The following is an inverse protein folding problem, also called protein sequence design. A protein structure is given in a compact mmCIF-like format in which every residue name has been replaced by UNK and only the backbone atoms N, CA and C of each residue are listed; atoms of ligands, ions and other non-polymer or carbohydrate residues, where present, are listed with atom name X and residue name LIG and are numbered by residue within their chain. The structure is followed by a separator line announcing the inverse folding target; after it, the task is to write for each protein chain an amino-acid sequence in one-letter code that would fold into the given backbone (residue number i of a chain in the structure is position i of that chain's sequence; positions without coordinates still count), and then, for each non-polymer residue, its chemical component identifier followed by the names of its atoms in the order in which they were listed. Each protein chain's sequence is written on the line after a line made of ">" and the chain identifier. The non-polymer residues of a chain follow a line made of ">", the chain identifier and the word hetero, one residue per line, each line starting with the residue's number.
data_IF_846951207651
#
_entry.id   IF_846951207651
#
_cell.length_a   1.000
_cell.length_b   1.000
_cell.length_c   1.000
_cell.angle_alpha   90.00
_cell.angle_beta   90.00
_cell.angle_gamma   90.00
#
_symmetry.space_group_name_H-M   'P 1'
#
loop_
_entity.id
_entity.type
_entity.pdbx_description
1 polymer ?
#
# COMPACT_ATOMS: atom_id res chain seq x y z
N UNK A 1 4.59 -18.58 22.73
CA UNK A 1 3.64 -18.45 21.82
C UNK A 1 4.00 -17.86 20.74
N UNK A 2 3.66 -18.75 19.83
CA UNK A 2 4.13 -18.58 18.25
C UNK A 2 2.94 -17.36 17.63
N UNK A 3 3.53 -16.33 17.90
CA UNK A 3 3.34 -15.10 17.01
C UNK A 3 3.71 -15.37 15.88
N UNK A 4 2.73 -14.74 15.23
CA UNK A 4 2.79 -14.96 13.67
C UNK A 4 3.90 -13.66 13.61
N UNK A 5 5.16 -14.21 13.02
CA UNK A 5 6.16 -13.87 12.52
C UNK A 5 5.78 -12.54 11.22
N UNK A 6 5.53 -11.22 11.88
CA UNK A 6 5.77 -10.55 11.14
C UNK A 6 6.63 -10.45 9.53
N UNK A 7 6.43 -10.92 8.27
CA UNK A 7 6.65 -11.35 7.20
C UNK A 7 6.51 -9.33 6.36
N UNK A 8 7.45 -8.93 6.25
CA UNK A 8 7.36 -7.00 5.56
C UNK A 8 7.24 -7.56 3.76
N UNK A 9 8.13 -8.72 3.26
CA UNK A 9 7.92 -9.42 2.17
C UNK A 9 7.05 -9.54 1.42
N UNK A 10 5.46 -10.54 2.29
CA UNK A 10 4.74 -10.89 1.92
C UNK A 10 4.02 -9.49 2.25
N UNK A 11 4.17 -8.63 3.11
CA UNK A 11 2.98 -7.18 3.41
C UNK A 11 3.43 -6.54 2.11
N UNK A 12 4.56 -6.28 1.86
CA UNK A 12 4.82 -5.57 0.28
C UNK A 12 4.71 -6.34 -1.06
N UNK A 13 4.51 -7.19 -0.83
CA UNK A 13 3.68 -7.99 -2.11
C UNK A 13 2.01 -7.91 -2.26
N UNK A 14 1.70 -7.80 -1.36
CA UNK A 14 0.37 -7.47 -0.98
C UNK A 14 -0.04 -5.83 -1.25
N UNK A 15 0.65 -5.13 -1.44
CA UNK A 15 0.51 -3.85 -1.31
C UNK A 15 1.23 -3.49 -3.03
N UNK A 16 1.54 -4.57 -3.52
CA UNK A 16 2.03 -4.21 -5.05
C UNK A 16 1.13 -4.78 -6.02
N UNK A 17 0.18 -6.01 -5.28
CA UNK A 17 -1.12 -6.61 -5.77
C UNK A 17 -2.47 -5.39 -5.85
N UNK A 18 -2.52 -4.80 -4.77
CA UNK A 18 -2.96 -3.48 -4.81
C UNK A 18 -2.89 -2.48 -5.75
N UNK A 19 -1.35 -1.83 -5.87
CA UNK A 19 -1.22 -0.33 -6.57
C UNK A 19 -1.02 -1.13 -8.00
N UNK A 20 -0.94 -2.44 -8.30
CA UNK A 20 -1.52 -3.55 -9.80
C UNK A 20 -2.76 -3.21 -10.50
N UNK A 21 -3.63 -3.11 -8.77
CA UNK A 21 -4.99 -3.11 -9.41
C UNK A 21 -5.79 -1.88 -9.49
N UNK A 22 -5.49 -0.95 -8.79
CA UNK A 22 -5.26 0.50 -9.00
C UNK A 22 -4.77 0.88 -10.39
N UNK A 23 -3.53 0.85 -10.90
CA UNK A 23 -3.38 0.48 -12.20
C UNK A 23 -4.76 -0.10 -13.20
N UNK A 24 -5.17 -1.11 -13.23
CA UNK A 24 -5.75 -1.49 -14.18
C UNK A 24 -7.60 -0.69 -13.95
N UNK A 25 -7.66 -0.47 -12.96
CA UNK A 25 -8.88 -0.09 -12.63
C UNK A 25 -9.19 1.49 -13.12
N UNK A 26 -7.52 2.16 -13.07
CA UNK A 26 -7.79 3.62 -14.00
C UNK A 26 -7.16 3.55 -15.15
N UNK A 27 -7.00 2.76 -15.81
CA UNK A 27 -6.98 2.28 -17.14
C UNK A 27 -8.34 1.70 -17.03
N UNK A 28 -8.97 0.92 -16.99
CA UNK A 28 -10.54 0.88 -17.36
C UNK A 28 -11.35 2.51 -17.12
N UNK A 29 -11.19 3.26 -15.67
CA UNK A 29 -11.62 4.83 -15.68
C UNK A 29 -11.30 5.41 -17.26
N UNK A 30 -10.15 5.06 -17.87
CA UNK A 30 -9.83 6.36 -18.16
C UNK A 30 -10.54 6.02 -19.64
N UNK A 31 -10.74 4.46 -20.46
CA UNK A 31 -11.30 4.12 -21.19
C UNK A 31 -12.73 4.47 -21.17
N UNK A 32 -13.38 4.36 -20.08
CA UNK A 32 -14.67 4.47 -19.85
C UNK A 32 -14.95 6.31 -19.77
N UNK A 33 -14.35 6.97 -19.46
CA UNK A 33 -14.49 8.15 -18.80
C UNK A 33 -15.43 9.56 -19.52
N UNK A 34 -15.39 8.82 -20.83
CA UNK A 34 -16.50 9.18 -22.09
C UNK A 34 -17.17 8.14 -22.51
N UNK A 35 -18.73 8.18 -22.91
CA UNK A 35 -19.28 7.33 -23.54
C UNK A 35 -18.92 7.49 -24.96
N UNK A 36 -18.83 6.44 -25.87
CA UNK A 36 -18.66 6.68 -27.25
C UNK A 36 -20.22 6.28 -27.86
N UNK A 37 -21.21 6.09 -26.52
CA UNK A 37 -22.76 6.06 -27.45
C UNK A 37 -23.25 8.24 -27.83
N UNK A 38 -24.15 7.66 -28.99
CA UNK A 38 -24.49 8.77 -29.76
C UNK A 38 -25.87 8.46 -29.74
N UNK A 39 -26.34 9.65 -29.89
CA UNK A 39 -27.80 9.51 -29.79
C UNK A 39 -28.42 8.44 -31.52
N UNK A 40 -27.38 8.57 -32.61
CA UNK A 40 -27.36 7.93 -33.95
C UNK A 40 -27.53 6.19 -33.51
N UNK A 41 -26.70 5.89 -32.34
CA UNK A 41 -26.59 4.41 -32.24
C UNK A 41 -27.63 3.54 -31.79
N UNK A 42 -28.83 4.32 -31.00
CA UNK A 42 -29.91 4.12 -30.26
C UNK A 42 -31.44 4.86 -30.68
N UNK A 43 -31.15 5.75 -31.42
CA UNK A 43 -32.64 6.12 -32.15
C UNK A 43 -33.62 7.19 -31.26
N UNK A 44 -34.34 7.04 -31.95
CA UNK A 44 -35.72 7.87 -30.95
C UNK A 44 -35.59 8.18 -29.56
N UNK A 45 -35.16 6.70 -29.12
CA UNK A 45 -35.90 6.16 -27.58
C UNK A 45 -34.95 7.05 -26.63
N UNK A 46 -33.38 7.41 -27.31
CA UNK A 46 -32.20 8.30 -26.58
C UNK A 46 -32.23 9.74 -27.03
N UNK A 47 -33.31 10.05 -27.55
CA UNK A 47 -33.88 11.26 -27.99
C UNK A 47 -34.36 12.29 -25.99
N UNK A 48 -35.15 10.81 -25.81
CA UNK A 48 -36.04 11.41 -24.59
C UNK A 48 -35.32 11.05 -23.29
N UNK A 49 -35.63 10.62 -21.99
CA UNK A 49 -35.19 10.42 -20.95
C UNK A 49 -34.25 8.84 -20.97
N UNK A 50 -34.22 8.20 -21.69
CA UNK A 50 -33.23 7.03 -21.78
C UNK A 50 -31.94 7.52 -21.82
N UNK A 51 -32.16 8.12 -22.97
CA UNK A 51 -30.62 8.71 -22.68
C UNK A 51 -29.81 9.59 -22.28
N UNK A 52 -30.27 10.42 -21.52
CA UNK A 52 -29.96 10.99 -19.99
C UNK A 52 -29.88 10.78 -18.97
N UNK A 53 -30.22 8.79 -18.70
CA UNK A 53 -30.39 8.73 -17.85
C UNK A 53 -29.13 7.71 -18.04
N UNK A 54 -28.95 7.07 -19.14
CA UNK A 54 -27.85 6.23 -19.70
C UNK A 54 -26.52 7.09 -19.44
N UNK A 55 -27.18 8.76 -20.00
CA UNK A 55 -25.24 9.39 -19.77
C UNK A 55 -24.80 9.68 -18.25
N UNK A 56 -25.95 9.56 -17.25
CA UNK A 56 -26.25 9.81 -15.96
C UNK A 56 -25.48 8.91 -15.42
N UNK A 57 -25.48 7.48 -15.57
CA UNK A 57 -25.30 6.05 -14.89
C UNK A 57 -24.08 6.18 -15.59
N UNK A 58 -23.32 6.01 -16.70
CA UNK A 58 -22.17 6.56 -17.06
C UNK A 58 -21.28 6.97 -16.36
N UNK A 59 -21.52 8.02 -16.45
CA UNK A 59 -20.60 9.12 -15.19
C UNK A 59 -20.66 8.57 -13.54
N UNK A 60 -21.94 8.11 -13.58
CA UNK A 60 -21.62 7.52 -11.97
C UNK A 60 -20.96 6.27 -11.60
N UNK A 61 -20.39 5.43 -13.28
CA UNK A 61 -19.96 4.05 -13.20
C UNK A 61 -18.00 4.55 -13.14
N UNK A 62 -17.92 5.76 -13.80
CA UNK A 62 -17.02 6.32 -14.00
C UNK A 62 -15.97 6.55 -12.92
N UNK A 63 -17.51 7.43 -12.15
CA UNK A 63 -16.76 8.01 -10.22
C UNK A 63 -16.92 6.81 -9.98
N UNK A 64 -17.29 6.00 -9.44
CA UNK A 64 -17.19 4.52 -8.85
C UNK A 64 -16.03 4.23 -9.17
N UNK A 65 -15.36 4.00 -10.21
CA UNK A 65 -14.39 3.57 -10.58
C UNK A 65 -12.74 4.02 -10.30
N UNK A 66 -13.33 5.18 -10.45
CA UNK A 66 -12.16 6.43 -10.07
C UNK A 66 -12.02 6.18 -8.15
N UNK A 67 -13.15 6.03 -7.55
CA UNK A 67 -13.03 6.07 -6.06
C UNK A 67 -12.64 4.56 -5.70
N UNK A 68 -12.85 3.73 -6.11
CA UNK A 68 -11.85 2.49 -6.40
C UNK A 68 -10.99 2.70 -6.78
N UNK A 69 -10.49 2.84 -7.36
CA UNK A 69 -9.00 2.93 -7.83
C UNK A 69 -7.71 4.07 -6.83
N UNK A 70 -8.74 5.02 -6.13
CA UNK A 70 -8.20 5.95 -4.78
C UNK A 70 -8.01 4.59 -3.87
N UNK A 71 -9.28 4.19 -3.33
CA UNK A 71 -9.24 3.33 -2.52
C UNK A 71 -7.84 2.19 -2.69
N UNK A 72 -7.99 1.42 -3.38
CA UNK A 72 -7.01 0.65 -3.46
C UNK A 72 -5.66 1.26 -3.35
N UNK A 73 -5.26 2.44 -4.15
CA UNK A 73 -3.82 2.93 -3.94
C UNK A 73 -3.74 3.73 -2.77
N UNK A 74 -4.56 4.07 -1.68
CA UNK A 74 -4.45 4.25 -0.13
C UNK A 74 -3.69 2.73 0.80
N UNK A 75 -4.82 1.87 0.11
CA UNK A 75 -4.46 0.49 1.05
C UNK A 75 -2.78 0.47 0.70
N UNK A 76 -2.31 0.36 -0.47
CA UNK A 76 -1.76 -0.29 -1.22
C UNK A 76 -0.52 0.76 -0.13
N UNK A 77 -0.32 2.19 0.03
CA UNK A 77 0.04 2.93 0.49
C UNK A 77 0.34 3.27 1.98
N UNK A 78 -0.74 2.39 2.53
CA UNK A 78 -0.69 1.90 4.04
C UNK A 78 -0.05 0.97 4.28
N UNK A 79 -0.15 -0.05 3.56
CA UNK A 79 0.63 -1.02 4.00
C UNK A 79 1.88 -0.86 3.87
N UNK A 80 2.31 -0.19 2.43
CA UNK A 80 4.31 0.03 2.61
C UNK A 80 4.14 0.92 4.48
N UNK A 81 3.78 1.63 4.28
CA UNK A 81 4.06 2.92 5.39
C UNK A 81 4.09 1.84 6.95
N UNK A 82 2.95 0.94 6.81
CA UNK A 82 3.16 0.61 8.03
C UNK A 82 4.57 -0.86 8.04
N UNK A 83 4.73 -1.40 7.14
CA UNK A 83 5.66 -2.09 6.70
C UNK A 83 7.01 -1.51 7.12
N UNK A 84 7.25 -0.27 6.55
CA UNK A 84 8.48 0.61 6.57
C UNK A 84 8.94 0.75 8.43
N UNK A 85 7.04 1.77 9.40
CA UNK A 85 7.22 1.25 10.47
C UNK A 85 7.82 0.36 11.42
N UNK A 86 7.31 -0.78 10.99
CA UNK A 86 7.81 -2.00 11.71
C UNK A 86 8.84 -2.83 11.44
N UNK A 87 9.68 -2.51 10.09
CA UNK A 87 11.32 -2.63 10.42
C UNK A 87 12.35 -1.73 10.96
N UNK A 88 12.07 -0.33 10.50
CA UNK A 88 12.87 0.44 11.57
C UNK A 88 12.45 0.44 12.78
N UNK A 89 11.29 0.20 13.48
CA UNK A 89 11.35 -0.44 14.94
C UNK A 89 12.37 -1.33 15.28
N UNK A 90 11.99 -2.53 14.97
CA UNK A 90 12.59 -3.91 15.02
C UNK A 90 14.52 -3.73 14.15
N UNK A 91 15.06 -2.77 13.54
CA UNK A 91 16.11 -2.25 12.99
C UNK A 91 16.65 -1.71 14.58
N UNK A 92 16.39 -0.47 15.27
CA UNK A 92 16.70 0.24 16.31
C UNK A 92 16.41 -0.58 17.11
N UNK A 93 15.33 -0.82 17.31
CA UNK A 93 15.71 -2.31 18.52
C UNK A 93 16.69 -3.14 18.59
N UNK A 94 17.14 -3.99 17.50
CA UNK A 94 18.18 -4.68 17.49
C UNK A 94 19.97 -3.81 17.68
N UNK A 95 19.79 -2.64 17.14
CA UNK A 95 20.96 -1.63 17.87
C UNK A 95 21.03 -1.32 18.73
N UNK A 96 19.89 -1.61 19.50
CA UNK A 96 20.40 -0.51 20.88
C UNK A 96 20.59 -2.09 21.69
N UNK A 97 20.05 -3.22 21.70
CA UNK A 97 19.93 -4.45 22.33
C UNK A 97 21.84 -4.81 21.89
N UNK A 98 22.43 -4.77 20.89
CA UNK A 98 23.41 -4.96 20.58
C UNK A 98 24.12 -3.55 21.04
N UNK A 99 24.17 -2.91 21.24
CA UNK A 99 25.32 -1.49 22.00
C UNK A 99 25.05 -1.85 23.58
N UNK A 100 23.95 -2.28 24.15
CA UNK A 100 24.02 -3.18 25.48
C UNK A 100 24.61 -3.90 26.01
N UNK A 101 24.60 -5.20 24.85
CA UNK A 101 25.35 -6.15 24.82
C UNK A 101 26.75 -6.32 24.74
N UNK A 102 27.38 -5.17 23.75
CA UNK A 102 28.30 -4.87 23.32
C UNK A 102 29.62 -3.82 24.74
N UNK A 103 28.73 -2.69 26.11
CA UNK A 103 28.94 -2.55 26.88
C UNK A 103 29.21 -3.40 27.86
N UNK A 104 28.01 -4.79 28.30
CA UNK A 104 28.70 -5.53 29.11
C UNK A 104 29.55 -6.63 28.80
N UNK A 105 29.64 -6.70 27.30
CA UNK A 105 31.02 -7.62 27.25
C UNK A 105 31.81 -7.30 27.71
N UNK A 106 32.42 -5.56 27.55
CA UNK A 106 33.67 -5.11 27.62
C UNK A 106 34.12 -4.57 28.79
N UNK A 107 33.05 -5.05 30.20
CA UNK A 107 33.03 -4.32 31.01
C UNK A 107 33.92 -5.62 32.46
N UNK A 108 34.72 -6.53 31.75
CA UNK A 108 35.70 -7.61 32.32
C UNK A 108 36.62 -7.79 32.34
N UNK A 109 37.73 -7.06 31.41
CA UNK A 109 38.34 -7.37 31.16
C UNK A 109 40.06 -5.94 31.16
N UNK A 110 40.04 -5.33 32.51
CA UNK A 110 41.43 -4.38 32.24
C UNK A 110 41.27 -4.57 33.94
N UNK A 111 42.42 -4.40 34.93
CA UNK A 111 42.98 -4.15 35.68
C UNK A 111 42.90 -4.92 37.08
N UNK A 112 44.25 -5.69 36.74
CA UNK A 112 45.51 -5.62 37.97
C UNK A 112 46.32 -6.60 37.96
N UNK A 113 47.42 -5.97 37.35
CA UNK A 113 48.82 -6.63 37.02
C UNK A 113 49.76 -6.08 38.55
N UNK A 114 49.59 -6.97 39.48
CA UNK A 114 50.73 -7.29 40.69
C UNK A 114 51.91 -7.31 40.05
N UNK A 115 52.86 -6.64 40.51
CA UNK A 115 53.96 -6.68 40.43
C UNK A 115 54.80 -7.29 41.39
N UNK A 116 55.80 -8.58 41.21
CA UNK A 116 56.19 -9.17 42.01
C UNK A 116 57.32 -9.20 42.07
N UNK A 117 58.24 -8.19 42.83
CA UNK A 117 59.69 -8.01 42.89
C UNK A 117 59.99 -9.05 44.25
#
# INVERSE_FOLDING_TARGET
>A
MSGFEYDADAVRGFAAVFAEAQSQVSMIQSDLAQSTAKAVDFGKPWAGLQGAEFEQYWQAIANDLKNLATHLGAISASLNQGTDLVVESDTSGYSNLKSIEDRMGTGTADGDGAVYV
#
